data_IF_405012767103
#
_entry.id   IF_405012767103
#
_cell.length_a   1.000
_cell.length_b   1.000
_cell.length_c   1.000
_cell.angle_alpha   90.00
_cell.angle_beta   90.00
_cell.angle_gamma   90.00
#
_symmetry.space_group_name_H-M   'P 1'
#
loop_
_entity.id
_entity.type
_entity.pdbx_description
1 polymer ?
#
# COMPACT_ATOMS: atom_id res chain seq x y z
N UNK A 1 7.13 25.45 -0.03
CA UNK A 1 8.13 24.15 0.56
C UNK A 1 7.86 22.49 0.91
N UNK A 2 7.39 22.53 1.94
CA UNK A 2 7.29 21.95 2.90
C UNK A 2 6.18 20.59 1.78
N UNK A 3 5.21 21.29 1.18
CA UNK A 3 4.49 20.07 0.00
C UNK A 3 5.99 19.49 -0.67
N UNK A 4 6.86 19.58 -1.64
CA UNK A 4 7.49 19.20 -2.03
C UNK A 4 8.41 18.52 -1.67
N UNK A 5 8.48 18.59 -0.37
CA UNK A 5 9.10 17.29 1.11
C UNK A 5 8.52 16.20 1.08
N UNK A 6 6.96 16.81 1.54
CA UNK A 6 6.37 15.74 1.59
C UNK A 6 6.08 14.70 0.53
N UNK A 7 6.01 15.39 -1.08
CA UNK A 7 6.13 14.44 -1.70
C UNK A 7 7.27 13.38 -2.48
N UNK A 8 8.42 14.30 -2.04
CA UNK A 8 9.79 13.98 -1.85
C UNK A 8 9.72 12.46 -0.50
N UNK A 9 9.22 12.18 0.20
CA UNK A 9 9.00 11.53 1.34
C UNK A 9 8.17 10.50 0.76
N UNK A 10 7.02 10.56 -0.25
CA UNK A 10 6.02 9.58 -0.13
C UNK A 10 6.75 8.94 -1.14
N UNK A 11 7.18 9.20 -2.69
CA UNK A 11 8.21 8.74 -3.16
C UNK A 11 8.87 7.75 -2.87
N UNK A 12 9.88 8.10 -1.78
CA UNK A 12 10.85 7.56 -0.93
C UNK A 12 10.35 6.12 -0.26
N UNK A 13 9.69 6.41 0.84
CA UNK A 13 8.96 5.50 1.03
C UNK A 13 8.36 4.82 0.27
N UNK A 14 7.24 4.70 -0.66
CA UNK A 14 6.74 3.69 -1.83
C UNK A 14 8.04 3.31 -2.70
N UNK A 15 9.20 3.63 -3.06
CA UNK A 15 10.05 2.67 -3.55
C UNK A 15 10.92 2.17 -2.47
N UNK A 16 11.44 2.30 -0.95
CA UNK A 16 11.56 1.64 -0.19
C UNK A 16 10.79 0.09 -0.39
N UNK A 17 9.73 0.52 -0.22
CA UNK A 17 8.43 -0.55 0.08
C UNK A 17 8.76 -1.70 -1.01
N UNK A 18 8.48 -1.08 -2.43
CA UNK A 18 8.86 -1.55 -3.48
C UNK A 18 10.33 -2.63 -3.77
N UNK A 19 11.41 -2.09 -2.60
CA UNK A 19 12.69 -2.84 -2.69
C UNK A 19 12.11 -3.86 -1.53
N UNK A 20 11.00 -4.05 -0.79
CA UNK A 20 10.87 -5.05 0.13
C UNK A 20 11.13 -4.59 1.31
N UNK A 21 11.41 -3.56 1.33
CA UNK A 21 11.79 -2.32 2.99
C UNK A 21 9.79 -1.94 3.45
N UNK A 22 9.43 -2.32 4.41
CA UNK A 22 8.11 -1.12 4.49
C UNK A 22 8.54 -0.28 6.03
N UNK A 23 9.94 -0.13 6.32
CA UNK A 23 10.40 0.03 7.31
C UNK A 23 10.21 2.08 7.22
N UNK A 24 10.73 2.78 6.37
CA UNK A 24 10.51 3.77 6.08
C UNK A 24 8.75 4.07 5.78
N UNK A 25 8.04 3.75 4.82
CA UNK A 25 6.90 4.30 4.85
C UNK A 25 5.84 3.42 6.38
N UNK A 26 6.59 2.82 7.20
CA UNK A 26 5.56 2.58 8.54
C UNK A 26 5.69 3.34 9.75
N UNK A 27 7.53 4.06 9.66
CA UNK A 27 7.97 5.17 10.14
C UNK A 27 7.19 6.56 10.00
N UNK A 28 6.24 6.45 8.48
CA UNK A 28 5.34 7.62 8.77
C UNK A 28 4.28 7.09 8.83
N UNK A 29 3.41 6.49 9.57
CA UNK A 29 2.31 6.46 10.29
C UNK A 29 2.33 6.77 11.75
N UNK A 30 1.22 7.25 12.07
CA UNK A 30 1.04 7.50 13.66
C UNK A 30 0.55 6.08 14.16
N UNK A 31 0.87 6.22 15.44
CA UNK A 31 0.92 4.89 16.54
C UNK A 31 -0.58 4.39 16.32
N UNK A 32 -1.38 5.23 16.05
CA UNK A 32 -3.26 5.30 16.19
C UNK A 32 -3.51 5.30 14.63
N UNK A 33 -2.95 5.27 14.22
CA UNK A 33 -3.39 5.34 12.21
C UNK A 33 -4.24 4.27 11.83
N UNK A 34 -5.15 4.83 10.72
CA UNK A 34 -5.56 3.55 10.03
C UNK A 34 -5.99 3.65 8.99
N UNK A 35 -6.06 2.08 8.19
CA UNK A 35 -5.92 1.62 7.12
C UNK A 35 -7.23 1.68 6.38
N UNK A 36 -8.00 1.86 5.56
CA UNK A 36 -9.17 1.16 5.30
C UNK A 36 -9.23 0.58 3.72
N UNK A 37 -8.99 -0.92 3.50
CA UNK A 37 -9.51 -1.25 2.12
C UNK A 37 -10.55 -1.85 1.66
N UNK A 38 -11.01 -1.38 0.75
CA UNK A 38 -12.19 -1.44 0.18
C UNK A 38 -12.45 -2.96 -0.23
N UNK A 39 -13.47 -2.87 -0.95
CA UNK A 39 -14.81 -4.11 -1.25
C UNK A 39 -14.70 -5.50 -0.13
N UNK A 40 -14.72 -6.49 -0.93
CA UNK A 40 -14.94 -7.77 0.01
C UNK A 40 -14.08 -8.63 -0.11
N UNK A 41 -13.25 -8.38 -0.48
CA UNK A 41 -11.79 -9.38 -0.43
C UNK A 41 -11.20 -9.62 0.78
N UNK A 42 -10.06 -11.10 1.37
CA UNK A 42 -9.57 -11.08 2.35
C UNK A 42 -8.71 -9.73 2.73
N UNK A 43 -8.76 -8.87 1.67
CA UNK A 43 -7.93 -7.80 2.15
C UNK A 43 -8.73 -6.33 2.22
N UNK A 44 -9.87 -6.75 2.71
CA UNK A 44 -10.85 -5.76 2.70
C UNK A 44 -11.10 -5.59 4.30
N UNK A 45 -11.05 -3.69 4.75
CA UNK A 45 -11.51 -3.55 6.25
C UNK A 45 -11.15 -2.57 6.80
N UNK A 46 -10.84 -2.54 7.83
CA UNK A 46 -10.08 -1.73 8.67
C UNK A 46 -8.89 -2.03 9.89
N UNK A 47 -7.43 -1.24 9.22
CA UNK A 47 -6.49 -1.73 9.93
C UNK A 47 -6.04 -1.08 10.89
N UNK A 48 -6.56 -0.98 12.58
CA UNK A 48 -6.13 -0.09 13.10
C UNK A 48 -5.09 -0.03 14.37
N UNK A 49 -3.88 0.96 14.35
CA UNK A 49 -2.73 0.64 14.95
C UNK A 49 -1.57 0.36 14.07
N UNK A 50 -0.46 0.71 14.56
CA UNK A 50 0.82 -0.15 13.69
C UNK A 50 0.87 -0.81 13.45
N UNK A 51 0.88 -1.68 14.57
CA UNK A 51 0.96 -3.11 13.97
C UNK A 51 0.07 -4.14 13.05
N UNK A 52 -0.96 -3.65 12.96
CA UNK A 52 -1.79 -4.12 12.07
C UNK A 52 -1.62 -3.58 10.89
N UNK A 53 -1.32 -2.29 10.62
CA UNK A 53 -0.74 -2.04 9.11
C UNK A 53 0.14 -2.75 8.95
N UNK A 54 1.54 -2.81 9.90
CA UNK A 54 3.03 -3.17 9.53
C UNK A 54 2.51 -5.19 8.89
N UNK A 55 1.17 -5.64 9.40
CA UNK A 55 0.85 -7.05 8.79
C UNK A 55 0.18 -7.13 7.59
N UNK A 56 -0.95 -5.70 7.23
CA UNK A 56 -0.92 -5.24 6.05
C UNK A 56 -0.34 -5.38 5.01
N UNK A 57 0.91 -4.53 5.30
CA UNK A 57 2.03 -4.35 4.27
C UNK A 57 3.54 -5.84 4.21
N UNK A 58 3.25 -6.57 5.08
CA UNK A 58 3.99 -7.84 5.16
C UNK A 58 3.06 -8.84 3.98
N UNK A 59 2.04 -8.40 4.33
CA UNK A 59 1.03 -9.69 3.23
C UNK A 59 1.41 -8.97 1.78
N UNK A 60 1.29 -7.47 1.53
CA UNK A 60 1.47 -7.27 0.27
C UNK A 60 2.95 -7.57 -0.29
N UNK A 61 4.13 -7.62 0.56
CA UNK A 61 4.97 -8.03 0.26
C UNK A 61 5.53 -9.31 0.01
N UNK A 62 4.86 -10.34 0.61
CA UNK A 62 4.66 -11.65 0.77
C UNK A 62 3.91 -12.36 -0.71
N UNK A 63 2.96 -11.37 -1.00
CA UNK A 63 2.41 -11.37 -2.43
C UNK A 63 2.54 -11.09 -3.54
N UNK A 64 4.12 -10.23 -3.46
CA UNK A 64 4.53 -10.38 -4.18
C UNK A 64 3.71 -8.47 -5.23
N UNK A 65 3.64 -7.87 -4.49
CA UNK A 65 2.87 -6.65 -4.83
C UNK A 65 3.68 -5.53 -4.69
N UNK A 66 4.13 -4.60 -6.05
CA UNK A 66 4.69 -3.80 -6.39
C UNK A 66 4.17 -2.60 -6.60
N UNK A 67 4.12 -1.22 -5.70
CA UNK A 67 3.37 -0.12 -5.96
C UNK A 67 4.64 0.70 -6.61
N UNK A 68 3.70 2.06 -7.17
CA UNK A 68 4.76 3.19 -7.78
C UNK A 68 3.74 4.11 -7.43
N UNK A 69 3.81 5.25 -7.35
CA UNK A 69 3.10 6.23 -7.19
C UNK A 69 3.30 7.32 -8.47
N UNK A 70 2.44 7.67 -8.70
CA UNK A 70 2.16 8.60 -10.16
C UNK A 70 2.23 10.22 -9.50
N UNK A 71 0.90 10.56 -9.52
CA UNK A 71 0.68 11.92 -9.24
C UNK A 71 0.57 12.16 -7.79
N UNK A 72 0.72 13.25 -7.07
CA UNK A 72 0.82 13.39 -5.52
C UNK A 72 0.36 14.46 -5.09
N UNK A 73 -1.03 14.93 -4.98
CA UNK A 73 -1.73 15.68 -4.77
C UNK A 73 -1.22 16.40 -2.93
N UNK A 74 -0.78 17.40 -2.60
CA UNK A 74 -0.76 17.31 -0.69
C UNK A 74 -1.95 19.26 -0.82
N UNK A 75 -2.33 19.03 0.08
CA UNK A 75 -3.56 19.85 0.23
C UNK A 75 -3.76 20.42 1.72
N UNK A 76 -3.79 21.39 2.12
CA UNK A 76 -3.86 22.21 3.71
C UNK A 76 -2.57 22.07 4.42
N UNK A 77 -2.41 22.85 5.66
CA UNK A 77 -1.24 23.23 6.29
C UNK A 77 -0.38 22.20 7.14
N UNK A 78 0.53 21.77 7.70
CA UNK A 78 1.27 20.93 8.13
C UNK A 78 1.18 20.25 9.31
N UNK A 79 -0.40 20.90 10.11
CA UNK A 79 -0.93 20.18 10.94
C UNK A 79 -2.28 19.99 10.70
N UNK A 80 -2.35 19.47 9.29
CA UNK A 80 -3.86 18.98 8.75
C UNK A 80 -3.75 19.19 7.49
N UNK A 81 -3.14 18.29 6.81
CA UNK A 81 -3.07 17.54 5.64
C UNK A 81 -4.13 16.95 4.92
N UNK A 82 -4.18 16.96 3.96
CA UNK A 82 -5.23 15.49 2.97
C UNK A 82 -4.33 15.84 1.49
N UNK A 83 -3.90 14.79 1.40
CA UNK A 83 -2.91 13.81 0.35
C UNK A 83 -3.69 13.05 -0.35
N UNK A 84 -3.84 13.02 -1.72
CA UNK A 84 -4.17 12.37 -2.57
C UNK A 84 -2.78 11.91 -3.66
N UNK A 85 -2.79 10.48 -3.53
CA UNK A 85 -1.83 9.50 -4.31
C UNK A 85 -2.59 9.21 -5.67
N UNK A 86 -2.26 9.22 -6.90
CA UNK A 86 -2.30 8.41 -7.67
C UNK A 86 -1.59 7.53 -8.05
N UNK A 87 -1.82 6.08 -7.46
CA UNK A 87 -1.20 5.01 -7.30
C UNK A 87 -1.29 3.49 -8.38
N UNK A 88 -0.31 2.40 -8.94
CA UNK A 88 -0.56 1.37 -9.60
C UNK A 88 0.29 0.11 -8.83
N UNK A 89 -0.33 -1.04 -8.59
CA UNK A 89 0.22 -1.92 -7.90
C UNK A 89 0.16 -3.25 -9.27
N UNK A 90 1.16 -3.59 -9.00
CA UNK A 90 1.33 -5.09 -10.41
C UNK A 90 1.84 -5.59 -9.44
N UNK A 91 1.60 -7.44 -10.01
CA UNK A 91 2.00 -8.52 -9.03
C UNK A 91 2.56 -9.16 -10.44
N UNK A 92 3.65 -10.09 -10.38
CA UNK A 92 3.49 -11.02 -11.21
C UNK A 92 4.35 -12.39 -11.07
N UNK A 93 3.80 -13.71 -12.09
CA UNK A 93 4.00 -14.79 -11.71
C UNK A 93 5.66 -15.20 -11.98
N UNK A 94 6.13 -16.38 -11.35
CA UNK A 94 7.50 -16.67 -11.55
C UNK A 94 7.51 -16.51 -12.73
N UNK A 95 7.33 -17.01 -13.96
CA UNK A 95 7.43 -16.92 -15.36
C UNK A 95 7.58 -15.24 -16.05
N UNK A 96 7.37 -14.44 -15.31
CA UNK A 96 7.55 -12.94 -15.35
C UNK A 96 6.11 -12.17 -15.70
N UNK A 97 5.15 -13.22 -15.95
CA UNK A 97 3.71 -13.08 -16.26
C UNK A 97 2.84 -12.09 -15.28
N UNK A 98 2.53 -10.87 -16.40
CA UNK A 98 1.57 -9.84 -15.09
C UNK A 98 0.14 -10.60 -14.49
N UNK A 99 0.04 -10.96 -13.65
CA UNK A 99 -0.92 -11.87 -12.71
C UNK A 99 -2.03 -10.78 -11.98
N UNK A 100 -1.55 -9.29 -12.08
CA UNK A 100 -2.45 -8.33 -10.96
C UNK A 100 -1.76 -6.67 -11.63
N UNK A 101 -3.11 -6.51 -11.68
CA UNK A 101 -2.35 -4.54 -12.30
C UNK A 101 -3.90 -3.44 -11.99
N UNK A 102 -3.57 -3.04 -11.15
CA UNK A 102 -4.65 -1.83 -10.76
C UNK A 102 -4.12 -1.03 -10.31
N UNK A 103 -5.03 0.19 -10.77
CA UNK A 103 -5.59 1.55 -10.26
C UNK A 103 -5.93 1.83 -8.90
N UNK A 104 -5.10 3.11 -8.01
CA UNK A 104 -5.73 3.19 -7.07
C UNK A 104 -5.54 4.70 -7.00
N UNK A 105 -6.54 5.02 -5.79
CA UNK A 105 -6.19 6.74 -5.21
C UNK A 105 -6.43 6.43 -3.56
N UNK A 106 -4.73 6.74 -3.45
CA UNK A 106 -5.23 6.87 -1.60
C UNK A 106 -5.42 7.95 -1.21
N UNK A 107 -6.36 8.05 0.02
CA UNK A 107 -6.80 9.37 0.15
C UNK A 107 -6.23 9.54 1.47
N UNK A 108 -5.03 9.73 1.69
CA UNK A 108 -4.29 10.25 3.21
C UNK A 108 -4.59 11.09 3.83
N UNK A 109 -4.46 11.31 5.12
CA UNK A 109 -4.56 12.90 5.97
C UNK A 109 -3.37 12.20 6.63
N UNK A 110 -2.92 13.55 6.89
CA UNK A 110 -1.48 13.51 7.67
C UNK A 110 -1.88 14.88 8.56
N UNK A 111 -1.06 14.37 10.01
CA UNK A 111 -0.58 15.91 10.68
C UNK A 111 0.94 15.80 11.39
N UNK A 112 1.47 16.81 11.13
CA UNK A 112 2.73 17.15 11.21
C UNK A 112 3.97 15.88 10.93
N UNK A 113 4.04 15.98 9.25
CA UNK A 113 4.18 14.38 8.92
C UNK A 113 3.86 13.36 9.26
N UNK A 114 3.30 13.02 10.15
CA UNK A 114 2.32 11.47 10.51
C UNK A 114 1.37 10.90 9.42
N UNK A 115 0.83 10.00 9.20
CA UNK A 115 -0.36 9.63 8.29
C UNK A 115 -1.32 9.32 9.43
N UNK A 116 -2.28 10.29 9.70
CA UNK A 116 -3.34 9.55 10.79
C UNK A 116 -4.34 8.86 9.86
N UNK A 117 -4.72 8.40 8.72
CA UNK A 117 -5.71 8.03 7.88
C UNK A 117 -5.29 7.70 6.79
N UNK A 118 -5.67 6.45 5.83
CA UNK A 118 -5.59 6.73 4.79
C UNK A 118 -6.62 5.28 4.49
N UNK A 119 -7.42 5.48 3.23
CA UNK A 119 -8.00 4.95 2.64
C UNK A 119 -7.98 4.70 1.28
N UNK A 120 -7.75 3.25 0.73
CA UNK A 120 -7.74 3.20 -0.69
C UNK A 120 -9.27 2.93 -1.24
N UNK A 121 -8.83 3.55 -2.93
CA UNK A 121 -10.04 3.40 -3.50
C UNK A 121 -9.33 2.63 -4.98
N UNK A 122 -9.85 1.74 -5.32
CA UNK A 122 -9.78 0.97 -6.16
C UNK A 122 -10.29 0.09 -6.95
N UNK A 123 -10.06 -0.71 -8.06
CA UNK A 123 -11.31 -1.77 -8.57
C UNK A 123 -10.84 -2.62 -7.65
N UNK A 124 -12.41 -3.49 -6.78
CA UNK A 124 -12.35 -4.36 -5.79
C UNK A 124 -12.59 -5.50 -6.55
N UNK A 125 -12.15 -5.84 -8.01
CA UNK A 125 -12.71 -7.19 -8.75
C UNK A 125 -11.50 -7.94 -9.01
N UNK A 126 -10.20 -6.89 -8.91
CA UNK A 126 -9.03 -7.30 -9.18
C UNK A 126 -8.21 -7.93 -7.63
N UNK A 127 -8.57 -7.67 -6.67
CA UNK A 127 -7.87 -8.21 -5.43
C UNK A 127 -8.88 -9.62 -5.54
N UNK A 128 -10.08 -10.21 -5.89
CA UNK A 128 -10.61 -11.67 -5.75
C UNK A 128 -9.99 -12.17 -6.72
N UNK A 129 -9.40 -11.67 -7.74
CA UNK A 129 -8.93 -12.33 -9.05
C UNK A 129 -7.40 -12.28 -8.52
N UNK A 130 -6.66 -11.80 -8.06
CA UNK A 130 -5.49 -12.26 -7.28
C UNK A 130 -5.54 -13.16 -6.51
N UNK A 131 -6.70 -13.26 -5.50
CA UNK A 131 -6.99 -14.21 -4.39
C UNK A 131 -7.23 -15.61 -5.14
N UNK A 132 -7.98 -15.15 -6.27
CA UNK A 132 -8.00 -16.75 -6.61
C UNK A 132 -6.90 -17.37 -7.36
N UNK A 133 -6.23 -16.39 -8.11
CA UNK A 133 -4.69 -17.17 -8.77
C UNK A 133 -4.02 -17.59 -7.89
N UNK A 134 -3.64 -16.72 -6.28
CA UNK A 134 -2.91 -17.10 -5.31
C UNK A 134 -3.04 -18.56 -5.16
N UNK A 135 -4.73 -19.14 -4.77
CA UNK A 135 -4.98 -20.14 -4.43
C UNK A 135 -5.25 -21.24 -5.37
N UNK A 136 -5.03 -21.13 -6.25
CA UNK A 136 -4.67 -21.83 -7.65
C UNK A 136 -3.21 -22.14 -8.03
N UNK A 137 -2.01 -21.65 -6.98
CA UNK A 137 -0.67 -21.78 -7.64
C UNK A 137 -0.53 -23.44 -6.81
N UNK A 138 0.12 -23.99 -7.42
CA UNK A 138 0.49 -25.42 -6.58
C UNK A 138 1.60 -24.78 -5.31
N UNK A 139 1.28 -25.18 -4.26
CA UNK A 139 1.86 -24.73 -3.29
C UNK A 139 3.62 -24.89 -3.57
N UNK A 140 4.07 -23.78 -3.35
CA UNK A 140 5.70 -24.00 -4.01
C UNK A 140 6.23 -24.64 -2.70
N UNK A 141 7.01 -25.70 -3.15
CA UNK A 141 7.81 -26.48 -2.09
C UNK A 141 8.04 -25.76 -1.08
N UNK A 142 7.82 -25.00 -0.50
CA UNK A 142 8.33 -24.87 0.87
C UNK A 142 8.84 -25.87 1.67
N UNK A 143 8.66 -26.91 0.61
CA UNK A 143 10.09 -28.03 1.49
C UNK A 143 11.40 -27.98 1.20
N UNK A 144 11.92 -27.16 1.84
CA UNK A 144 13.20 -28.07 1.83
C UNK A 144 13.85 -27.82 3.11
N UNK A 145 13.55 -28.64 3.83
CA UNK A 145 15.51 -29.48 4.55
C UNK A 145 15.59 -28.17 5.26
#
# INVERSE_FOLDING_TARGET
MYKAAVRWMIRRNVKALAAGDPGPLLAGYADDAVLVFPGRSTWSGEYRGKPAIEGFLRRYLADGLVGQAHDIVVNGPPWRMTICVLFSVQAKSPDGALVYDNRAVLFVRARWGKIVYQEDFEDTHKPDELEAYLASRPESAHETV
#
